data_IF_254734612702
#
_entry.id   IF_254734612702
#
_cell.length_a   1.000
_cell.length_b   1.000
_cell.length_c   1.000
_cell.angle_alpha   90.00
_cell.angle_beta   90.00
_cell.angle_gamma   90.00
#
_symmetry.space_group_name_H-M   'P 1'
#
loop_
_entity.id
_entity.type
_entity.pdbx_description
1 polymer ?
#
# COMPACT_ATOMS: atom_id res chain seq x y z
N UNK A 1 -12.95 -50.05 -56.72
CA UNK A 1 -12.14 -50.49 -56.04
C UNK A 1 -11.85 -49.47 -55.47
N UNK A 2 -11.23 -49.53 -54.08
CA UNK A 2 -11.10 -48.73 -52.96
C UNK A 2 -9.37 -49.21 -52.61
N UNK A 3 -8.47 -47.99 -53.06
CA UNK A 3 -7.19 -47.88 -52.59
C UNK A 3 -7.24 -46.50 -51.74
N UNK A 4 -7.73 -46.58 -50.34
CA UNK A 4 -6.39 -45.44 -49.43
C UNK A 4 -5.04 -45.54 -49.57
N UNK A 5 -4.33 -44.68 -49.78
CA UNK A 5 -2.83 -44.85 -49.38
C UNK A 5 -3.04 -43.10 -48.65
N UNK A 6 -2.51 -43.28 -47.30
CA UNK A 6 -2.60 -42.24 -46.26
C UNK A 6 -0.97 -42.55 -46.62
N UNK A 7 -1.16 -40.35 -46.54
CA UNK A 7 0.45 -39.69 -45.92
C UNK A 7 0.76 -37.93 -46.06
N UNK A 8 0.26 -37.58 -45.42
CA UNK A 8 1.73 -37.13 -44.78
C UNK A 8 0.56 -35.70 -43.23
N UNK A 9 0.97 -35.74 -42.81
CA UNK A 9 0.55 -34.87 -41.13
C UNK A 9 1.87 -35.65 -40.47
N UNK A 10 2.98 -35.25 -40.73
CA UNK A 10 4.24 -35.65 -39.94
C UNK A 10 5.54 -34.86 -39.96
N UNK A 11 5.18 -33.54 -41.09
CA UNK A 11 5.89 -32.53 -41.13
C UNK A 11 5.62 -31.26 -40.32
N UNK A 12 4.48 -31.14 -39.20
CA UNK A 12 3.75 -30.13 -38.29
C UNK A 12 4.26 -30.03 -37.30
N UNK A 13 5.17 -31.46 -36.70
CA UNK A 13 4.95 -31.75 -35.37
C UNK A 13 6.58 -31.66 -34.65
N UNK A 14 7.31 -31.37 -35.46
CA UNK A 14 9.04 -31.79 -35.20
C UNK A 14 9.14 -30.06 -34.85
N UNK A 15 9.03 -28.92 -35.19
CA UNK A 15 9.29 -27.92 -35.10
C UNK A 15 9.10 -27.37 -33.73
N UNK A 16 7.92 -27.76 -33.03
CA UNK A 16 7.11 -27.48 -31.80
C UNK A 16 8.07 -27.68 -30.73
N UNK A 17 8.94 -28.93 -30.87
CA UNK A 17 9.44 -29.16 -29.45
C UNK A 17 10.77 -28.75 -29.19
N UNK A 18 11.45 -27.94 -29.94
CA UNK A 18 13.13 -27.21 -29.66
C UNK A 18 12.65 -26.02 -29.44
N UNK A 19 12.06 -25.19 -29.68
CA UNK A 19 11.24 -23.71 -28.92
C UNK A 19 10.37 -24.25 -27.23
N UNK A 20 9.94 -24.88 -27.01
CA UNK A 20 9.66 -25.25 -25.80
C UNK A 20 10.64 -25.66 -25.03
N UNK A 21 12.16 -26.20 -25.46
CA UNK A 21 13.10 -26.34 -24.48
C UNK A 21 13.83 -25.89 -24.49
N UNK A 22 13.96 -24.24 -25.00
CA UNK A 22 15.02 -23.01 -24.58
C UNK A 22 14.45 -22.28 -23.37
N UNK A 23 12.98 -22.55 -23.10
CA UNK A 23 12.06 -21.48 -22.75
C UNK A 23 12.04 -21.83 -21.20
N UNK A 24 11.99 -23.16 -20.75
CA UNK A 24 11.94 -23.42 -20.16
C UNK A 24 13.46 -23.47 -18.40
N UNK A 25 14.29 -24.12 -19.82
CA UNK A 25 15.70 -23.45 -19.01
C UNK A 25 16.60 -22.31 -18.53
N UNK A 26 15.97 -21.51 -19.03
CA UNK A 26 15.96 -20.16 -18.18
C UNK A 26 15.16 -19.61 -17.07
N UNK A 27 13.85 -20.37 -17.42
CA UNK A 27 12.80 -20.09 -16.33
C UNK A 27 13.17 -20.70 -15.05
N UNK A 28 13.30 -22.29 -14.62
CA UNK A 28 13.86 -22.93 -13.81
C UNK A 28 15.07 -22.41 -12.75
N UNK A 29 15.83 -21.85 -13.47
CA UNK A 29 17.18 -21.35 -12.81
C UNK A 29 16.65 -20.33 -11.72
N UNK A 30 15.76 -19.51 -12.47
CA UNK A 30 15.39 -17.44 -12.28
C UNK A 30 14.66 -18.28 -10.96
N UNK A 31 13.52 -19.02 -10.79
CA UNK A 31 12.67 -19.36 -10.16
C UNK A 31 13.06 -19.51 -8.77
N UNK A 32 14.29 -20.59 -9.08
CA UNK A 32 14.97 -22.09 -7.78
C UNK A 32 15.78 -20.44 -7.34
N UNK A 33 15.85 -19.40 -7.91
CA UNK A 33 16.65 -18.08 -6.69
C UNK A 33 15.69 -17.00 -6.56
N UNK A 34 14.82 -16.75 -7.25
CA UNK A 34 13.55 -16.25 -6.09
C UNK A 34 13.29 -16.79 -5.29
N UNK A 35 13.11 -18.22 -5.18
CA UNK A 35 12.33 -18.79 -4.16
C UNK A 35 13.88 -19.13 -3.13
N UNK A 36 14.79 -19.32 -3.25
CA UNK A 36 16.12 -20.12 -2.23
C UNK A 36 16.67 -18.22 -1.65
N UNK A 37 16.40 -17.12 -2.25
CA UNK A 37 16.21 -15.41 -1.44
C UNK A 37 14.81 -14.75 -1.49
N UNK A 38 14.23 -15.17 -1.04
CA UNK A 38 13.35 -13.71 -1.23
C UNK A 38 13.27 -12.43 -1.14
N UNK A 39 13.14 -11.79 -1.85
CA UNK A 39 13.64 -10.44 -1.46
C UNK A 39 12.34 -9.58 -0.62
N UNK A 40 12.86 -8.57 -0.09
CA UNK A 40 12.40 -7.95 0.74
C UNK A 40 10.72 -7.62 0.78
N UNK A 41 10.60 -7.20 -0.42
CA UNK A 41 8.96 -7.27 -1.16
C UNK A 41 8.40 -8.63 -1.28
N UNK A 42 9.50 -9.69 -1.79
CA UNK A 42 8.19 -10.98 -1.72
C UNK A 42 8.16 -11.00 -0.34
N UNK A 43 9.17 -10.92 0.56
CA UNK A 43 8.78 -11.36 2.32
C UNK A 43 7.90 -10.52 2.91
N UNK A 44 7.71 -9.13 2.36
CA UNK A 44 6.20 -8.33 2.76
C UNK A 44 5.56 -9.00 2.67
N UNK A 45 5.04 -8.68 1.31
CA UNK A 45 3.63 -9.49 0.31
C UNK A 45 3.47 -10.74 0.91
N UNK A 46 4.00 -12.17 1.17
CA UNK A 46 3.90 -12.87 2.19
C UNK A 46 3.07 -12.69 3.10
N UNK A 47 3.31 -11.68 4.36
CA UNK A 47 3.02 -11.11 5.42
C UNK A 47 1.84 -9.98 5.19
N UNK A 48 1.50 -10.07 3.79
CA UNK A 48 -0.40 -9.12 3.07
C UNK A 48 0.22 -7.54 3.89
N UNK A 49 1.46 -7.55 3.30
CA UNK A 49 1.60 -5.70 3.40
C UNK A 49 1.16 -5.62 2.07
N UNK A 50 0.97 -4.40 1.35
CA UNK A 50 0.77 -4.05 -0.31
C UNK A 50 1.82 -2.54 0.24
N UNK A 51 2.79 -3.01 -0.95
CA UNK A 51 3.78 -1.99 -0.83
C UNK A 51 2.78 -0.40 -1.51
N UNK A 52 3.91 0.91 -0.73
CA UNK A 52 3.10 1.97 -1.63
C UNK A 52 3.53 2.43 -2.70
N UNK A 53 4.44 1.90 -3.80
CA UNK A 53 4.75 1.42 -5.15
C UNK A 53 3.41 1.26 -5.95
N UNK A 54 2.16 0.07 -5.26
CA UNK A 54 1.03 -0.66 -5.57
C UNK A 54 -0.14 0.92 -5.83
N UNK A 55 0.03 1.87 -5.30
CA UNK A 55 -0.77 3.18 -4.74
C UNK A 55 -0.88 3.64 -6.73
N UNK A 56 -2.12 3.62 -6.87
CA UNK A 56 -2.65 4.14 -8.34
C UNK A 56 -2.73 5.68 -8.21
N UNK A 57 -3.80 6.10 -7.21
CA UNK A 57 -4.08 7.48 -7.33
C UNK A 57 -3.13 8.46 -6.47
N UNK A 58 -3.03 9.33 -7.12
CA UNK A 58 -1.87 10.68 -6.77
C UNK A 58 -0.37 9.96 -5.71
N UNK A 59 0.05 8.88 -6.30
CA UNK A 59 0.79 7.93 -6.25
C UNK A 59 2.21 9.16 -4.92
N UNK A 60 2.24 9.93 -5.73
CA UNK A 60 3.30 10.85 -5.09
C UNK A 60 3.14 11.91 -3.91
N UNK A 61 1.85 12.13 -3.86
CA UNK A 61 1.51 12.53 -2.66
C UNK A 61 1.23 11.99 -1.58
N UNK A 62 1.16 10.27 -1.96
CA UNK A 62 1.38 9.13 -0.88
C UNK A 62 2.62 9.25 -0.84
N UNK A 63 3.69 9.18 -1.07
CA UNK A 63 4.89 9.23 -0.89
C UNK A 63 5.45 10.60 0.19
N UNK A 64 4.77 11.86 -0.29
CA UNK A 64 4.50 12.90 0.55
C UNK A 64 4.28 13.19 1.53
N UNK A 65 3.32 12.61 1.73
CA UNK A 65 2.39 12.35 3.35
C UNK A 65 3.13 11.38 4.03
N UNK A 66 3.87 10.42 3.54
CA UNK A 66 4.32 9.29 4.34
C UNK A 66 5.86 10.03 4.56
N UNK A 67 6.63 10.90 4.12
CA UNK A 67 7.78 11.92 4.64
C UNK A 67 7.36 12.88 5.44
N UNK A 68 6.45 13.17 5.13
CA UNK A 68 5.64 14.59 6.16
C UNK A 68 5.65 13.51 7.75
N UNK A 69 4.77 12.51 7.82
CA UNK A 69 4.76 11.92 8.83
C UNK A 69 5.70 10.99 9.58
N UNK A 70 6.99 11.18 9.38
CA UNK A 70 7.92 10.72 9.51
C UNK A 70 9.36 11.18 9.34
N UNK A 71 9.33 12.74 9.15
CA UNK A 71 10.22 13.27 8.59
C UNK A 71 11.60 13.16 9.82
N UNK A 72 11.33 13.27 11.13
CA UNK A 72 12.84 13.30 11.94
C UNK A 72 13.01 12.01 11.80
N UNK A 73 12.22 10.58 11.97
CA UNK A 73 13.05 9.85 11.45
C UNK A 73 13.79 9.31 10.37
N UNK A 74 12.82 9.56 9.53
CA UNK A 74 13.42 9.61 7.94
C UNK A 74 14.68 9.91 7.81
N UNK A 75 14.83 11.22 8.36
CA UNK A 75 16.75 12.27 8.44
C UNK A 75 17.28 11.22 9.40
N UNK A 76 17.31 10.34 9.97
CA UNK A 76 18.09 9.60 10.82
C UNK A 76 18.35 7.99 10.16
N UNK A 77 17.57 8.11 9.09
CA UNK A 77 17.72 6.26 8.40
C UNK A 77 18.44 6.36 7.06
N UNK A 78 17.75 7.75 6.45
CA UNK A 78 17.97 8.12 4.82
C UNK A 78 18.98 9.28 4.54
N UNK A 79 20.37 9.02 4.61
CA UNK A 79 21.28 10.05 4.37
C UNK A 79 21.40 11.42 3.60
N UNK A 80 20.55 10.98 2.90
CA UNK A 80 19.99 12.22 1.99
C UNK A 80 19.38 13.29 1.93
N UNK A 81 18.36 13.00 3.35
CA UNK A 81 17.27 13.73 3.72
C UNK A 81 18.27 14.38 5.06
N UNK A 82 18.10 15.44 5.10
CA UNK A 82 17.94 16.73 6.09
C UNK A 82 17.50 17.70 6.43
N UNK A 83 17.18 18.28 7.67
CA UNK A 83 15.80 18.83 8.51
C UNK A 83 15.64 19.99 7.35
N UNK A 84 16.53 20.22 6.29
CA UNK A 84 16.12 21.37 5.36
C UNK A 84 15.76 20.43 3.92
N UNK A 85 15.33 19.85 3.95
CA UNK A 85 14.70 18.27 2.83
C UNK A 85 12.92 19.50 3.22
N UNK A 86 12.60 19.58 1.72
CA UNK A 86 11.38 19.66 1.58
C UNK A 86 10.48 18.82 1.35
N UNK A 87 9.21 18.79 1.67
CA UNK A 87 8.42 18.03 1.73
C UNK A 87 8.41 16.66 0.06
N UNK A 88 8.70 17.40 -0.97
CA UNK A 88 8.99 16.69 -2.15
C UNK A 88 10.56 16.17 -2.57
N UNK A 89 11.38 16.93 -1.90
CA UNK A 89 12.60 16.25 -2.04
C UNK A 89 12.65 14.94 -0.76
N UNK A 90 12.48 15.12 0.04
CA UNK A 90 11.59 13.69 0.78
C UNK A 90 11.65 12.82 1.03
N UNK A 91 9.78 13.52 0.09
CA UNK A 91 9.53 11.80 -0.76
C UNK A 91 10.13 11.12 -2.10
N UNK A 92 10.88 12.36 -2.25
CA UNK A 92 11.54 11.67 -3.33
C UNK A 92 12.84 10.48 -2.81
N UNK A 93 13.06 10.95 -2.32
CA UNK A 93 14.58 10.15 -1.40
C UNK A 93 13.80 9.17 -0.63
N UNK A 94 13.02 9.14 0.12
CA UNK A 94 12.14 7.50 0.60
C UNK A 94 11.73 7.35 -0.12
N UNK A 95 11.36 7.63 -1.20
CA UNK A 95 10.54 6.42 -2.54
C UNK A 95 12.11 5.65 -2.94
N UNK A 96 13.01 6.53 -3.75
CA UNK A 96 14.17 5.86 -3.85
C UNK A 96 15.36 5.05 -2.62
N UNK A 97 15.03 4.85 -1.71
CA UNK A 97 15.59 4.29 -0.60
C UNK A 97 14.85 3.16 -0.45
N UNK A 98 13.14 3.19 -0.39
CA UNK A 98 12.19 2.43 -0.34
C UNK A 98 13.11 1.22 -1.66
N UNK A 99 12.47 1.70 -2.96
CA UNK A 99 13.05 1.03 -4.05
C UNK A 99 14.43 0.22 -3.89
N UNK A 100 15.40 0.50 -3.61
CA UNK A 100 16.38 -0.14 -3.44
C UNK A 100 16.10 -1.04 -2.38
N UNK A 101 15.92 -0.53 -1.45
CA UNK A 101 16.20 -1.99 -0.08
C UNK A 101 14.99 -2.74 0.01
N UNK A 102 13.55 -2.46 -0.86
CA UNK A 102 12.76 -3.11 -0.80
C UNK A 102 13.00 -4.67 -2.37
N UNK A 103 13.74 -4.45 -3.33
CA UNK A 103 14.42 -5.46 -3.93
C UNK A 103 15.73 -5.96 -3.95
N UNK A 104 16.41 -5.32 -2.81
CA UNK A 104 17.52 -6.67 -2.01
C UNK A 104 17.08 -8.18 -1.36
N UNK A 105 17.80 -8.63 -1.57
CA UNK A 105 17.36 -9.90 -0.58
C UNK A 105 17.19 -10.03 0.54
N UNK A 106 16.19 -10.87 1.58
CA UNK A 106 15.63 -10.83 2.75
C UNK A 106 17.03 -11.67 3.56
N UNK A 107 17.24 -10.59 4.86
CA UNK A 107 18.11 -11.30 5.79
C UNK A 107 18.18 -10.65 6.55
N UNK A 108 17.46 -11.91 7.87
CA UNK A 108 16.90 -11.90 9.03
C UNK A 108 18.20 -11.01 9.97
N UNK A 109 18.87 -11.28 9.68
CA UNK A 109 20.43 -10.67 10.18
C UNK A 109 19.79 -8.69 9.98
N UNK A 110 19.15 -7.98 9.00
CA UNK A 110 18.73 -6.90 8.78
C UNK A 110 17.79 -6.60 9.27
N UNK A 111 16.97 -7.38 10.21
CA UNK A 111 15.68 -7.07 10.94
C UNK A 111 15.37 -5.41 10.73
N UNK A 112 15.92 -5.27 11.62
CA UNK A 112 15.19 -3.59 11.79
C UNK A 112 15.16 -2.67 10.30
N UNK A 113 16.10 -2.76 9.01
CA UNK A 113 15.93 -2.24 8.33
C UNK A 113 14.77 -3.06 7.76
N UNK A 114 14.10 -4.30 7.69
CA UNK A 114 13.02 -5.06 7.30
C UNK A 114 11.56 -4.17 7.85
N UNK A 115 12.21 -4.15 9.04
CA UNK A 115 11.13 -3.25 9.75
C UNK A 115 10.48 -2.01 9.46
N UNK A 116 11.83 -0.75 8.90
CA UNK A 116 11.55 0.20 8.64
C UNK A 116 10.73 0.11 7.23
N UNK A 117 11.37 -0.91 6.88
CA UNK A 117 10.04 -1.02 5.26
C UNK A 117 8.86 -1.43 5.27
N UNK A 118 8.48 -1.94 6.46
CA UNK A 118 6.97 -2.48 6.82
C UNK A 118 6.13 -1.08 7.35
N UNK A 119 6.85 -0.24 7.59
CA UNK A 119 6.58 1.33 8.55
C UNK A 119 6.73 2.21 7.17
N UNK A 120 7.59 2.64 6.67
CA UNK A 120 7.79 3.29 5.51
C UNK A 120 7.46 3.15 4.08
N UNK A 121 7.43 1.66 3.58
CA UNK A 121 7.48 1.34 2.24
C UNK A 121 6.60 0.73 2.30
N UNK A 122 5.41 0.62 2.57
CA UNK A 122 4.08 0.00 2.87
C UNK A 122 2.69 0.99 2.81
N UNK A 123 1.60 0.64 2.09
CA UNK A 123 0.48 1.27 2.09
C UNK A 123 0.03 1.54 3.85
N UNK A 124 -0.65 2.62 4.40
CA UNK A 124 -1.41 3.39 5.21
C UNK A 124 -2.61 2.76 4.82
N UNK A 125 -3.64 3.01 5.90
CA UNK A 125 -5.30 3.04 5.70
C UNK A 125 -5.43 4.02 5.11
N UNK A 126 -4.65 5.13 5.15
CA UNK A 126 -5.27 6.29 4.03
C UNK A 126 -5.09 6.69 2.78
N UNK A 127 -3.87 5.62 2.41
CA UNK A 127 -3.39 5.47 0.91
C UNK A 127 -4.43 3.93 0.47
N UNK A 128 -4.75 3.23 1.12
CA UNK A 128 -5.61 2.50 0.96
C UNK A 128 -6.84 2.56 0.77
N UNK A 129 -7.35 3.53 1.29
CA UNK A 129 -8.90 4.28 1.33
C UNK A 129 -9.19 4.91 0.50
N UNK A 130 -7.84 5.82 0.13
CA UNK A 130 -8.44 7.18 -1.07
C UNK A 130 -7.69 6.25 -2.61
N UNK A 131 -7.44 4.99 -2.61
CA UNK A 131 -7.62 4.36 -4.01
C UNK A 131 -8.94 4.20 -4.71
N UNK A 132 -10.39 4.29 -4.06
CA UNK A 132 -11.48 4.59 -4.46
C UNK A 132 -11.53 5.95 -4.88
N UNK A 133 -12.95 5.78 -5.94
CA UNK A 133 -13.11 7.25 -6.60
C UNK A 133 -14.03 8.10 -6.02
N UNK A 134 -13.22 9.38 -6.09
CA UNK A 134 -14.01 10.68 -5.33
C UNK A 134 -13.74 10.62 -3.66
N UNK A 135 -12.77 9.89 -3.24
CA UNK A 135 -12.33 9.33 -1.77
C UNK A 135 -11.74 11.16 -1.28
N UNK A 136 -11.96 11.43 0.12
CA UNK A 136 -10.84 12.43 0.86
C UNK A 136 -11.52 11.80 2.14
N UNK A 137 -10.77 12.54 2.86
CA UNK A 137 -10.59 11.72 4.24
C UNK A 137 -11.07 13.50 5.42
N UNK A 138 -11.55 13.00 6.56
CA UNK A 138 -12.25 14.61 7.03
C UNK A 138 -10.78 15.28 7.71
N UNK A 139 -9.52 14.82 7.72
CA UNK A 139 -8.10 15.40 8.36
C UNK A 139 -7.83 16.39 7.43
N UNK A 140 -8.32 16.42 6.29
CA UNK A 140 -7.92 16.94 4.74
C UNK A 140 -8.70 17.60 4.30
N UNK A 141 -10.50 18.11 5.16
CA UNK A 141 -11.56 18.89 4.64
C UNK A 141 -11.43 20.33 4.87
N UNK A 142 -11.39 20.80 3.82
CA UNK A 142 -11.54 22.47 3.82
C UNK A 142 -12.62 22.74 3.98
N UNK A 143 -13.95 22.53 4.91
CA UNK A 143 -15.34 22.92 4.99
C UNK A 143 -15.16 24.04 6.37
N UNK A 144 -16.08 24.81 6.53
CA UNK A 144 -16.49 25.44 7.77
C UNK A 144 -16.57 24.46 9.06
N UNK A 145 -16.95 25.27 9.89
CA UNK A 145 -17.08 24.65 11.21
C UNK A 145 -18.52 24.23 11.41
N UNK A 146 -19.54 24.79 10.84
CA UNK A 146 -20.96 24.70 10.89
C UNK A 146 -21.11 23.27 10.02
N UNK A 147 -20.56 22.88 8.57
CA UNK A 147 -20.14 21.70 8.47
C UNK A 147 -19.46 20.39 8.28
N UNK A 148 -18.64 20.98 9.43
CA UNK A 148 -17.82 19.77 10.17
C UNK A 148 -18.56 19.27 11.77
N UNK A 149 -19.44 20.38 12.13
CA UNK A 149 -20.23 19.89 13.26
C UNK A 149 -21.27 19.48 12.75
N UNK A 150 -22.33 19.91 11.73
CA UNK A 150 -23.37 19.06 10.95
C UNK A 150 -23.05 17.03 11.07
N UNK A 151 -21.54 17.16 10.17
CA UNK A 151 -21.16 15.62 9.86
C UNK A 151 -20.80 14.98 11.33
N UNK A 152 -20.10 15.72 12.39
CA UNK A 152 -19.66 14.87 13.43
C UNK A 152 -21.15 14.53 14.36
N UNK A 153 -22.45 15.43 14.50
CA UNK A 153 -23.24 15.08 14.86
C UNK A 153 -23.96 14.15 14.70
N UNK A 154 -23.80 14.09 12.92
CA UNK A 154 -24.44 12.25 12.35
C UNK A 154 -23.79 11.04 12.94
N UNK A 155 -22.51 11.00 13.27
CA UNK A 155 -21.71 10.07 13.25
C UNK A 155 -21.54 9.79 15.29
N UNK A 156 -21.18 11.16 15.69
CA UNK A 156 -21.22 10.76 17.34
C UNK A 156 -22.02 10.16 18.06
N UNK A 157 -22.99 9.62 18.19
CA UNK A 157 -23.90 8.59 19.01
C UNK A 157 -23.18 6.99 18.41
N UNK A 158 -23.08 6.88 17.06
CA UNK A 158 -22.47 5.33 16.91
C UNK A 158 -20.69 5.30 17.27
N UNK A 159 -20.05 6.60 16.86
CA UNK A 159 -18.59 6.35 17.16
C UNK A 159 -18.60 6.58 18.90
N UNK A 160 -19.48 6.71 20.07
CA UNK A 160 -19.58 6.64 20.77
C UNK A 160 -19.78 5.10 21.37
N UNK A 161 -20.63 4.38 20.48
CA UNK A 161 -21.04 3.33 20.41
C UNK A 161 -19.77 1.82 20.51
N UNK A 162 -18.77 2.45 19.53
CA UNK A 162 -17.78 1.89 19.13
C UNK A 162 -16.57 1.72 19.84
N UNK A 163 -16.57 2.81 20.65
CA UNK A 163 -15.71 3.01 21.75
C UNK A 163 -14.87 4.16 21.53
N UNK A 164 -15.06 4.59 19.73
CA UNK A 164 -14.01 5.71 19.72
C UNK A 164 -14.28 7.40 20.34
N UNK A 165 -15.08 7.50 20.85
CA UNK A 165 -15.22 9.01 21.26
C UNK A 165 -16.16 8.78 22.37
N UNK A 166 -16.27 9.90 23.80
CA UNK A 166 -16.38 9.47 24.82
C UNK A 166 -17.72 10.79 25.03
N UNK A 167 -18.56 10.35 25.80
CA UNK A 167 -19.50 11.60 26.14
C UNK A 167 -18.27 13.00 26.25
N UNK A 168 -18.62 14.31 25.94
CA UNK A 168 -18.30 15.51 26.36
C UNK A 168 -16.91 15.42 25.01
N UNK A 169 -16.94 14.44 24.20
CA UNK A 169 -15.86 14.57 22.37
C UNK A 169 -16.73 15.79 21.98
N UNK A 170 -15.53 16.27 20.81
CA UNK A 170 -16.09 17.05 19.68
C UNK A 170 -15.72 16.57 18.81
N UNK A 171 -15.64 16.98 17.53
CA UNK A 171 -15.15 16.73 16.41
C UNK A 171 -13.70 16.99 15.89
N UNK A 172 -12.64 17.58 16.91
CA UNK A 172 -11.44 17.75 17.01
C UNK A 172 -10.94 16.24 17.49
N UNK A 173 -11.47 15.55 18.58
CA UNK A 173 -11.16 14.07 19.17
C UNK A 173 -11.28 13.26 17.79
N UNK A 174 -12.38 13.09 17.30
CA UNK A 174 -12.66 12.39 16.28
C UNK A 174 -11.69 12.56 14.97
N UNK A 175 -11.20 13.67 14.83
CA UNK A 175 -10.07 14.01 13.55
C UNK A 175 -8.62 13.54 14.10
N UNK A 176 -8.76 13.80 15.46
CA UNK A 176 -7.40 13.60 16.48
C UNK A 176 -7.54 11.39 16.16
N UNK A 177 -8.32 11.06 16.61
CA UNK A 177 -8.59 9.68 16.25
C UNK A 177 -8.26 9.54 14.81
N UNK A 178 -8.80 10.22 13.88
CA UNK A 178 -8.86 9.57 12.40
C UNK A 178 -7.00 9.80 11.96
N UNK A 179 -6.75 10.65 12.33
CA UNK A 179 -4.93 10.81 12.11
C UNK A 179 -4.42 10.14 12.57
N UNK A 180 -4.70 9.37 13.59
CA UNK A 180 -3.73 8.32 14.22
C UNK A 180 -3.85 7.08 13.50
N UNK A 181 -5.19 6.55 13.16
CA UNK A 181 -5.54 5.12 12.77
C UNK A 181 -5.36 5.35 11.22
N UNK A 182 -5.47 6.33 10.42
CA UNK A 182 -5.47 6.30 9.12
C UNK A 182 -3.67 6.70 8.55
N UNK A 183 -2.62 6.51 9.82
CA UNK A 183 -1.08 6.49 9.73
C UNK A 183 -0.77 4.69 9.70
N UNK A 184 -1.71 4.26 10.34
CA UNK A 184 -1.18 2.86 10.54
C UNK A 184 -0.93 2.30 9.34
N UNK A 185 -0.27 1.12 9.66
CA UNK A 185 -0.12 0.31 8.53
C UNK A 185 -0.94 -0.43 7.69
N UNK A 186 -1.63 -0.35 6.64
CA UNK A 186 -2.37 -1.10 6.41
C UNK A 186 -2.15 -3.05 6.31
N UNK A 187 -3.51 -3.47 6.75
CA UNK A 187 -3.12 -5.14 6.84
C UNK A 187 -4.76 -5.19 6.89
N UNK A 188 -4.81 -6.72 6.11
CA UNK A 188 -6.49 -7.56 5.46
C UNK A 188 -7.26 -7.53 7.18
N UNK A 189 -6.04 -8.03 8.00
CA UNK A 189 -6.53 -8.52 9.57
C UNK A 189 -7.05 -7.74 9.93
N UNK A 190 -7.02 -6.26 10.17
CA UNK A 190 -7.00 -4.73 11.21
C UNK A 190 -8.34 -4.68 10.10
N UNK A 191 -9.81 -5.26 9.93
CA UNK A 191 -10.96 -5.64 8.98
C UNK A 191 -11.33 -4.40 9.98
N UNK A 192 -11.84 -4.55 11.75
CA UNK A 192 -12.62 -4.00 12.33
C UNK A 192 -12.05 -2.24 11.90
N UNK A 193 -10.90 -2.23 12.00
CA UNK A 193 -10.60 -0.45 12.03
C UNK A 193 -10.56 0.13 10.99
N UNK A 194 -10.38 -0.61 10.09
CA UNK A 194 -10.57 -0.52 8.40
C UNK A 194 -12.13 0.18 8.14
N UNK A 195 -12.53 -1.18 8.54
CA UNK A 195 -13.98 0.02 8.63
C UNK A 195 -14.78 0.81 8.97
N UNK A 196 -14.23 0.92 10.24
CA UNK A 196 -14.31 2.16 11.27
C UNK A 196 -13.59 3.68 10.29
N UNK A 197 -12.06 3.12 10.06
CA UNK A 197 -11.46 4.22 9.26
C UNK A 197 -12.35 4.88 7.93
N UNK A 198 -13.01 3.83 7.36
CA UNK A 198 -13.98 4.07 6.18
C UNK A 198 -15.68 4.53 6.59
N UNK A 199 -15.46 4.61 7.55
CA UNK A 199 -17.08 4.81 8.45
C UNK A 199 -17.41 6.42 9.05
N UNK A 200 -15.94 6.50 9.61
CA UNK A 200 -15.65 7.73 10.61
C UNK A 200 -14.88 8.83 10.08
N UNK A 201 -13.70 8.13 9.24
CA UNK A 201 -12.90 9.19 8.61
C UNK A 201 -12.58 9.50 7.19
N UNK A 202 -13.65 9.15 6.35
CA UNK A 202 -14.33 9.57 4.94
C UNK A 202 -14.88 10.57 5.38
N UNK A 203 -15.26 11.21 4.28
CA UNK A 203 -15.66 12.47 4.00
C UNK A 203 -17.64 11.90 3.43
N UNK A 204 -18.97 12.50 4.12
CA UNK A 204 -19.58 12.09 3.64
C UNK A 204 -20.09 11.54 2.44
N UNK A 205 -19.36 12.43 1.30
CA UNK A 205 -19.65 12.51 0.22
C UNK A 205 -18.95 11.29 -0.81
N UNK A 206 -17.51 11.20 0.05
CA UNK A 206 -16.71 9.68 -0.40
C UNK A 206 -17.87 8.59 -0.08
N UNK A 207 -18.65 8.57 0.69
CA UNK A 207 -19.11 7.55 1.10
C UNK A 207 -20.86 7.19 0.02
N UNK A 208 -20.97 7.73 -0.80
CA UNK A 208 -22.04 7.46 -1.75
C UNK A 208 -21.53 6.68 -3.02
N UNK A 209 -22.25 5.60 -3.40
CA UNK A 209 -22.11 4.74 -4.34
C UNK A 209 -22.32 5.17 -5.33
N UNK A 210 -21.34 6.04 -6.67
CA UNK A 210 -22.08 6.22 -7.61
C UNK A 210 -22.47 5.27 -8.47
#
# INVERSE_FOLDING_TARGET
MIFYLVSSSIAKSLTTAATVSVISGVGFKTVDILFKHPTNKAHLESQNYKSLFEVKKNPFTRWREKYTNYHKELERIIPEINSDSSSNEGAYFLKRWCYRNMYESYNSRKIDTFNQLKIFCTMDIKAFLLEEEDTQTIDDMKESDENKNTVFHKYKRTAMKEGILKEGDNFDKLVTWCRSVLKETYKPEKKKTINHAWEFCLTPESKIPK
#
